data_IF_847577211756
#
_entry.id   IF_847577211756
#
_cell.length_a   1.000
_cell.length_b   1.000
_cell.length_c   1.000
_cell.angle_alpha   90.00
_cell.angle_beta   90.00
_cell.angle_gamma   90.00
#
_symmetry.space_group_name_H-M   'P 1'
#
loop_
_entity.id
_entity.type
_entity.pdbx_description
1 polymer ?
2 non-polymer ?
3 non-polymer ?
4 non-polymer ?
5 water ?
#
# COMPACT_ATOMS: atom_id res chain seq x y z
N UNK A 6 26.77 -15.08 2.86
CA UNK A 6 25.95 -13.85 3.13
C UNK A 6 24.53 -14.26 3.44
N UNK A 7 23.83 -13.54 4.36
CA UNK A 7 22.47 -13.99 4.60
C UNK A 7 21.59 -13.98 3.34
N UNK A 8 20.75 -15.00 3.27
CA UNK A 8 19.73 -15.22 2.26
C UNK A 8 18.39 -14.93 2.90
N UNK A 9 17.65 -13.97 2.34
CA UNK A 9 16.33 -13.65 2.87
C UNK A 9 15.29 -14.15 1.86
N UNK A 10 14.30 -14.89 2.36
CA UNK A 10 13.16 -15.38 1.57
C UNK A 10 12.01 -14.45 1.86
N UNK A 11 11.37 -13.96 0.81
CA UNK A 11 10.23 -13.04 0.90
C UNK A 11 9.02 -13.71 0.26
N UNK A 12 7.93 -13.81 1.02
CA UNK A 12 6.70 -14.50 0.60
C UNK A 12 5.54 -13.46 0.60
N UNK A 13 5.30 -12.76 -0.53
CA UNK A 13 4.21 -11.76 -0.49
C UNK A 13 2.85 -12.43 -0.53
N UNK A 14 1.84 -11.75 -0.02
CA UNK A 14 0.46 -12.16 -0.31
C UNK A 14 0.00 -11.38 -1.57
N UNK A 15 -0.88 -11.99 -2.38
CA UNK A 15 -1.25 -11.37 -3.65
C UNK A 15 -1.62 -9.91 -3.57
N UNK A 16 -1.18 -9.15 -4.57
CA UNK A 16 -1.53 -7.73 -4.70
C UNK A 16 -0.32 -6.93 -5.12
N UNK A 17 -0.48 -6.09 -6.14
CA UNK A 17 0.63 -5.26 -6.60
C UNK A 17 1.12 -4.29 -5.49
N UNK A 18 0.20 -3.89 -4.60
CA UNK A 18 0.49 -3.00 -3.46
C UNK A 18 1.39 -3.65 -2.42
N UNK A 19 1.50 -4.99 -2.45
CA UNK A 19 2.42 -5.71 -1.59
C UNK A 19 3.73 -6.05 -2.31
N UNK A 20 3.64 -6.48 -3.58
CA UNK A 20 4.83 -6.85 -4.31
C UNK A 20 5.75 -5.66 -4.58
N UNK A 21 5.18 -4.50 -4.94
CA UNK A 21 6.02 -3.33 -5.29
C UNK A 21 6.91 -2.85 -4.12
N UNK A 22 6.34 -2.58 -2.94
CA UNK A 22 7.23 -2.16 -1.85
C UNK A 22 8.18 -3.26 -1.43
N UNK A 23 7.77 -4.52 -1.56
CA UNK A 23 8.66 -5.62 -1.25
C UNK A 23 9.85 -5.68 -2.20
N UNK A 24 9.65 -5.31 -3.48
CA UNK A 24 10.75 -5.28 -4.45
C UNK A 24 11.72 -4.14 -4.11
N UNK A 25 11.19 -2.99 -3.72
CA UNK A 25 12.04 -1.88 -3.30
C UNK A 25 12.85 -2.27 -2.04
N UNK A 26 12.18 -2.98 -1.12
CA UNK A 26 12.81 -3.45 0.12
C UNK A 26 13.91 -4.41 -0.24
N UNK A 27 13.64 -5.36 -1.12
CA UNK A 27 14.70 -6.29 -1.58
C UNK A 27 15.94 -5.60 -2.22
N UNK A 28 15.70 -4.58 -3.05
CA UNK A 28 16.79 -3.88 -3.74
C UNK A 28 17.70 -3.22 -2.70
N UNK A 29 17.11 -2.54 -1.71
CA UNK A 29 17.86 -1.98 -0.57
C UNK A 29 18.67 -3.07 0.18
N UNK A 30 18.06 -4.22 0.45
CA UNK A 30 18.82 -5.32 1.10
C UNK A 30 20.03 -5.75 0.30
N UNK A 31 19.89 -5.86 -1.02
CA UNK A 31 21.01 -6.37 -1.79
C UNK A 31 22.02 -5.27 -2.05
N UNK A 32 21.56 -4.07 -2.37
CA UNK A 32 22.46 -2.96 -2.71
C UNK A 32 23.12 -2.32 -1.51
N UNK A 33 22.39 -2.18 -0.42
CA UNK A 33 22.92 -1.46 0.72
C UNK A 33 23.54 -2.40 1.76
N UNK A 34 23.12 -3.65 1.76
CA UNK A 34 23.50 -4.53 2.83
C UNK A 34 24.14 -5.81 2.35
N UNK A 35 24.25 -5.97 1.04
CA UNK A 35 25.00 -7.10 0.49
C UNK A 35 24.35 -8.46 0.72
N UNK A 36 23.04 -8.51 0.97
CA UNK A 36 22.35 -9.80 1.18
C UNK A 36 21.93 -10.41 -0.15
N UNK A 37 21.37 -11.62 -0.12
CA UNK A 37 20.71 -12.17 -1.30
C UNK A 37 19.26 -12.43 -0.94
N UNK A 38 18.37 -12.38 -1.93
CA UNK A 38 16.94 -12.48 -1.65
C UNK A 38 16.33 -13.44 -2.64
N UNK A 39 15.37 -14.24 -2.19
CA UNK A 39 14.55 -15.02 -3.10
C UNK A 39 13.10 -14.65 -2.80
N UNK A 40 12.39 -14.19 -3.83
CA UNK A 40 10.93 -14.04 -3.76
C UNK A 40 10.30 -15.39 -4.03
N UNK A 41 9.40 -15.81 -3.14
CA UNK A 41 8.60 -17.02 -3.38
C UNK A 41 7.15 -16.58 -3.55
N UNK A 42 6.64 -16.71 -4.77
CA UNK A 42 5.35 -16.11 -5.17
C UNK A 42 4.19 -17.10 -5.22
N UNK A 43 3.27 -16.95 -4.27
CA UNK A 43 2.06 -17.76 -4.19
C UNK A 43 0.96 -17.07 -5.04
N UNK A 44 0.08 -17.86 -5.62
CA UNK A 44 -1.02 -17.27 -6.39
C UNK A 44 -2.16 -18.23 -6.54
N UNK A 45 -3.36 -17.72 -6.80
CA UNK A 45 -4.52 -18.64 -7.03
C UNK A 45 -4.65 -18.99 -8.50
N UNK A 46 -3.89 -18.28 -9.33
CA UNK A 46 -3.77 -18.68 -10.71
C UNK A 46 -2.40 -18.30 -11.22
N UNK A 47 -2.20 -18.37 -12.55
CA UNK A 47 -0.86 -18.05 -13.06
C UNK A 47 -0.49 -16.61 -12.75
N UNK A 48 0.80 -16.38 -12.52
CA UNK A 48 1.32 -15.01 -12.32
C UNK A 48 0.95 -14.09 -13.50
N UNK A 49 0.70 -12.80 -13.22
CA UNK A 49 0.50 -11.77 -14.24
C UNK A 49 1.87 -11.49 -14.81
N UNK A 50 2.04 -10.88 -16.00
CA UNK A 50 1.50 -9.62 -16.34
C UNK A 50 2.48 -8.71 -15.57
N UNK A 51 1.88 -7.84 -14.76
CA UNK A 51 2.62 -6.88 -13.93
C UNK A 51 3.57 -7.53 -12.91
N UNK A 52 3.20 -8.69 -12.38
CA UNK A 52 4.07 -9.43 -11.43
C UNK A 52 5.44 -9.78 -12.04
N UNK A 53 5.43 -10.49 -13.18
CA UNK A 53 6.68 -10.80 -13.91
C UNK A 53 7.49 -9.53 -14.25
N UNK A 54 6.83 -8.47 -14.69
CA UNK A 54 7.58 -7.25 -15.01
C UNK A 54 8.25 -6.55 -13.80
N UNK A 55 7.52 -6.39 -12.67
CA UNK A 55 8.13 -5.79 -11.45
C UNK A 55 9.32 -6.61 -10.93
N UNK A 56 9.25 -7.93 -11.11
CA UNK A 56 10.33 -8.86 -10.72
C UNK A 56 11.38 -9.03 -11.82
N UNK A 57 11.21 -8.30 -12.92
CA UNK A 57 12.16 -8.35 -14.04
C UNK A 57 13.21 -7.25 -13.93
N UNK A 58 14.40 -7.52 -14.45
CA UNK A 58 15.48 -6.52 -14.50
C UNK A 58 16.09 -6.21 -13.12
N UNK A 59 16.03 -7.19 -12.22
CA UNK A 59 16.57 -7.03 -10.87
C UNK A 59 17.99 -7.58 -10.79
N UNK A 60 18.82 -7.06 -9.87
CA UNK A 60 20.17 -7.60 -9.71
C UNK A 60 20.11 -9.12 -9.60
N UNK A 61 21.19 -9.82 -9.98
CA UNK A 61 21.22 -11.29 -9.90
C UNK A 61 21.18 -11.77 -8.44
N UNK A 62 21.47 -10.86 -7.51
CA UNK A 62 21.30 -11.13 -6.08
C UNK A 62 19.85 -11.40 -5.66
N UNK A 63 18.90 -11.09 -6.56
CA UNK A 63 17.47 -11.33 -6.30
C UNK A 63 16.90 -12.37 -7.28
N UNK A 64 16.49 -13.53 -6.78
CA UNK A 64 15.78 -14.48 -7.65
C UNK A 64 14.28 -14.57 -7.32
N UNK A 65 13.50 -15.20 -8.21
CA UNK A 65 12.07 -15.40 -8.02
C UNK A 65 11.75 -16.84 -8.30
N UNK A 66 10.93 -17.41 -7.43
CA UNK A 66 10.37 -18.74 -7.61
C UNK A 66 8.86 -18.55 -7.67
N UNK A 67 8.20 -18.96 -8.77
CA UNK A 67 6.74 -18.91 -8.79
C UNK A 67 6.20 -20.26 -8.41
N UNK A 68 5.41 -20.31 -7.32
CA UNK A 68 4.83 -21.60 -6.90
C UNK A 68 3.73 -22.06 -7.86
N UNK A 69 3.43 -23.38 -7.85
CA UNK A 69 2.22 -23.83 -8.57
C UNK A 69 1.01 -23.10 -7.97
N UNK A 70 0.05 -22.68 -8.81
CA UNK A 70 -1.13 -21.97 -8.26
C UNK A 70 -1.94 -22.84 -7.31
N UNK A 71 -2.42 -22.26 -6.21
CA UNK A 71 -3.28 -23.00 -5.30
C UNK A 71 -4.70 -23.02 -5.82
N UNK A 72 -5.44 -24.00 -5.34
CA UNK A 72 -6.77 -24.21 -5.80
C UNK A 72 -7.73 -23.54 -4.82
N UNK A 73 -8.33 -22.44 -5.26
CA UNK A 73 -9.37 -21.77 -4.46
C UNK A 73 -10.73 -21.88 -5.14
N UNK A 74 -10.89 -22.85 -6.02
CA UNK A 74 -12.17 -23.01 -6.74
C UNK A 74 -13.31 -23.46 -5.81
N UNK A 75 -12.98 -23.87 -4.59
CA UNK A 75 -13.99 -24.20 -3.57
C UNK A 75 -14.65 -22.97 -2.91
N UNK A 76 -14.14 -21.78 -3.17
CA UNK A 76 -14.63 -20.53 -2.53
C UNK A 76 -15.76 -19.87 -3.32
N UNK A 77 -16.70 -19.20 -2.63
CA UNK A 77 -17.71 -18.34 -3.30
C UNK A 77 -17.02 -17.29 -4.16
N UNK A 78 -17.66 -16.91 -5.27
CA UNK A 78 -17.11 -15.80 -6.07
C UNK A 78 -17.28 -14.48 -5.30
N UNK A 79 -18.18 -14.45 -4.32
CA UNK A 79 -18.35 -13.27 -3.44
C UNK A 79 -17.35 -13.19 -2.26
N UNK A 80 -16.38 -14.12 -2.21
CA UNK A 80 -15.36 -14.15 -1.14
C UNK A 80 -14.60 -12.80 -1.14
N UNK A 81 -14.36 -12.21 0.04
CA UNK A 81 -13.66 -10.92 0.09
C UNK A 81 -12.18 -11.10 -0.23
N UNK A 82 -11.56 -10.04 -0.73
CA UNK A 82 -10.16 -10.11 -1.18
C UNK A 82 -9.22 -10.56 -0.07
N UNK A 83 -9.47 -10.10 1.15
CA UNK A 83 -8.54 -10.41 2.25
C UNK A 83 -8.55 -11.91 2.58
N UNK A 84 -9.71 -12.54 2.46
CA UNK A 84 -9.82 -13.97 2.61
C UNK A 84 -9.03 -14.62 1.51
N UNK A 85 -9.27 -14.19 0.27
CA UNK A 85 -8.61 -14.84 -0.87
C UNK A 85 -7.10 -14.79 -0.68
N UNK A 86 -6.59 -13.62 -0.32
CA UNK A 86 -5.12 -13.44 -0.32
C UNK A 86 -4.42 -14.12 0.85
N UNK A 87 -5.06 -14.13 2.01
CA UNK A 87 -4.55 -14.88 3.18
C UNK A 87 -4.54 -16.37 2.87
N UNK A 88 -5.66 -16.88 2.37
CA UNK A 88 -5.74 -18.31 2.04
C UNK A 88 -4.75 -18.77 0.97
N UNK A 89 -4.42 -17.88 0.07
CA UNK A 89 -3.46 -18.16 -0.98
C UNK A 89 -2.09 -18.48 -0.38
N UNK A 90 -1.70 -17.69 0.63
CA UNK A 90 -0.47 -17.98 1.39
C UNK A 90 -0.67 -19.24 2.20
N UNK A 91 -1.70 -19.29 3.04
CA UNK A 91 -1.95 -20.49 3.85
C UNK A 91 -1.86 -21.81 3.06
N UNK A 92 -2.61 -21.88 1.97
CA UNK A 92 -2.67 -23.09 1.13
C UNK A 92 -1.43 -23.38 0.30
N UNK A 93 -0.53 -22.42 0.21
CA UNK A 93 0.74 -22.62 -0.47
C UNK A 93 1.83 -23.17 0.43
N UNK A 94 1.55 -23.33 1.72
CA UNK A 94 2.58 -23.88 2.63
C UNK A 94 3.21 -25.19 2.14
N UNK A 95 2.39 -26.15 1.67
CA UNK A 95 3.06 -27.37 1.13
C UNK A 95 4.13 -27.12 0.06
N UNK A 96 3.81 -26.26 -0.89
CA UNK A 96 4.74 -25.88 -1.92
C UNK A 96 5.91 -25.04 -1.39
N UNK A 97 5.63 -24.19 -0.41
CA UNK A 97 6.68 -23.40 0.23
C UNK A 97 7.71 -24.30 0.95
N UNK A 98 7.22 -25.33 1.64
CA UNK A 98 8.10 -26.35 2.27
C UNK A 98 9.07 -27.01 1.27
N UNK A 99 8.59 -27.33 0.07
CA UNK A 99 9.45 -27.92 -0.98
C UNK A 99 10.53 -26.95 -1.40
N UNK A 100 10.18 -25.68 -1.49
CA UNK A 100 11.15 -24.67 -1.82
C UNK A 100 12.22 -24.58 -0.70
N UNK A 101 11.80 -24.65 0.55
CA UNK A 101 12.76 -24.56 1.64
C UNK A 101 13.66 -25.81 1.64
N UNK A 102 13.11 -26.95 1.27
CA UNK A 102 13.95 -28.16 1.08
C UNK A 102 15.01 -27.91 0.01
N UNK A 103 14.65 -27.30 -1.13
CA UNK A 103 15.70 -27.00 -2.11
C UNK A 103 16.73 -26.01 -1.58
N UNK A 104 16.30 -25.01 -0.81
CA UNK A 104 17.26 -24.06 -0.21
C UNK A 104 18.29 -24.82 0.70
N UNK A 105 17.81 -25.77 1.52
CA UNK A 105 18.64 -26.59 2.42
C UNK A 105 19.68 -27.38 1.58
N UNK A 106 19.20 -28.05 0.53
CA UNK A 106 20.07 -28.75 -0.43
C UNK A 106 21.08 -27.83 -1.08
N UNK A 107 20.68 -26.61 -1.43
CA UNK A 107 21.64 -25.71 -2.05
C UNK A 107 22.56 -24.99 -1.08
N UNK A 108 22.57 -25.39 0.18
CA UNK A 108 23.36 -24.71 1.23
C UNK A 108 22.95 -23.26 1.46
N UNK A 109 21.68 -22.93 1.18
CA UNK A 109 21.17 -21.57 1.29
C UNK A 109 19.90 -21.43 2.16
N UNK A 110 19.78 -22.22 3.24
CA UNK A 110 18.69 -22.06 4.19
C UNK A 110 18.59 -20.55 4.50
N UNK A 111 17.39 -19.97 4.32
CA UNK A 111 17.28 -18.54 4.59
C UNK A 111 17.62 -18.18 6.06
N UNK A 112 18.17 -16.98 6.22
CA UNK A 112 18.36 -16.35 7.55
C UNK A 112 17.09 -15.72 8.11
N UNK A 113 16.15 -15.36 7.22
CA UNK A 113 14.84 -14.89 7.63
C UNK A 113 13.82 -15.22 6.55
N UNK A 114 12.57 -15.38 6.99
CA UNK A 114 11.43 -15.51 6.11
C UNK A 114 10.60 -14.25 6.40
N UNK A 115 10.42 -13.42 5.37
CA UNK A 115 9.71 -12.14 5.51
C UNK A 115 8.36 -12.36 4.80
N UNK A 116 7.26 -12.26 5.55
CA UNK A 116 5.93 -12.31 5.00
C UNK A 116 5.38 -10.86 5.01
N UNK A 117 4.23 -10.64 4.38
CA UNK A 117 3.52 -9.37 4.56
C UNK A 117 2.33 -9.53 5.46
N UNK A 118 1.49 -8.50 5.53
CA UNK A 118 0.51 -8.38 6.61
C UNK A 118 -0.53 -9.51 6.69
N UNK A 119 -0.75 -10.21 5.56
CA UNK A 119 -1.74 -11.32 5.51
C UNK A 119 -1.10 -12.69 5.30
N UNK A 120 0.21 -12.78 5.40
CA UNK A 120 0.85 -14.09 5.11
C UNK A 120 1.42 -14.80 6.33
N UNK A 121 0.91 -14.53 7.53
CA UNK A 121 1.53 -15.10 8.73
C UNK A 121 1.49 -16.64 8.81
N UNK A 122 0.60 -17.32 8.07
CA UNK A 122 0.59 -18.80 8.15
C UNK A 122 1.85 -19.40 7.59
N UNK A 123 2.54 -18.65 6.73
CA UNK A 123 3.90 -19.04 6.29
C UNK A 123 4.89 -19.19 7.45
N UNK A 124 4.57 -18.60 8.61
CA UNK A 124 5.40 -18.82 9.81
C UNK A 124 5.51 -20.29 10.20
N UNK A 125 4.53 -21.10 9.79
CA UNK A 125 4.58 -22.57 10.05
C UNK A 125 5.81 -23.17 9.38
N UNK A 126 6.08 -22.75 8.14
CA UNK A 126 7.25 -23.21 7.39
C UNK A 126 8.55 -22.64 7.98
N UNK A 127 8.56 -21.35 8.31
CA UNK A 127 9.72 -20.79 9.01
C UNK A 127 10.03 -21.58 10.29
N UNK A 128 9.04 -21.82 11.14
CA UNK A 128 9.28 -22.54 12.40
C UNK A 128 9.83 -23.98 12.17
N UNK A 129 9.16 -24.73 11.31
CA UNK A 129 9.66 -26.06 10.90
C UNK A 129 11.14 -26.04 10.49
N UNK A 130 11.58 -25.01 9.75
CA UNK A 130 12.97 -24.95 9.28
C UNK A 130 13.93 -24.16 10.15
N UNK A 131 13.49 -23.75 11.33
CA UNK A 131 14.28 -22.96 12.30
C UNK A 131 14.78 -21.66 11.66
N UNK A 132 13.88 -21.03 10.89
CA UNK A 132 14.22 -19.76 10.22
C UNK A 132 13.47 -18.62 10.94
N UNK A 133 14.18 -17.57 11.43
CA UNK A 133 13.46 -16.43 12.02
C UNK A 133 12.35 -15.83 11.10
N UNK A 134 11.07 -15.77 11.58
CA UNK A 134 10.00 -15.09 10.83
C UNK A 134 9.89 -13.58 11.12
N UNK A 135 9.69 -12.83 10.06
CA UNK A 135 9.54 -11.37 10.11
C UNK A 135 8.34 -10.99 9.25
N UNK A 136 7.76 -9.83 9.55
CA UNK A 136 6.72 -9.24 8.74
C UNK A 136 7.23 -7.92 8.17
N UNK A 137 7.04 -7.75 6.87
CA UNK A 137 7.09 -6.44 6.27
C UNK A 137 5.67 -5.92 6.14
N UNK A 138 5.45 -4.77 6.75
CA UNK A 138 4.12 -4.19 6.89
C UNK A 138 4.00 -3.02 5.91
N UNK A 139 3.22 -3.21 4.83
CA UNK A 139 3.22 -2.25 3.72
C UNK A 139 2.30 -1.05 3.89
N UNK A 140 1.74 -0.88 5.09
CA UNK A 140 0.90 0.29 5.31
C UNK A 140 1.27 0.99 6.64
N UNK A 141 0.38 1.84 7.15
CA UNK A 141 0.81 2.83 8.15
C UNK A 141 1.13 2.26 9.54
N UNK A 142 1.88 3.03 10.34
CA UNK A 142 2.08 2.66 11.74
C UNK A 142 0.73 2.74 12.51
N UNK A 143 -0.14 3.62 12.06
CA UNK A 143 -1.49 3.77 12.62
C UNK A 143 -2.27 2.50 12.43
N UNK A 144 -2.25 1.99 11.20
CA UNK A 144 -2.97 0.74 10.94
C UNK A 144 -2.24 -0.48 11.53
N UNK A 145 -0.91 -0.47 11.50
CA UNK A 145 -0.18 -1.48 12.31
C UNK A 145 -0.60 -1.55 13.78
N UNK A 146 -0.73 -0.39 14.43
CA UNK A 146 -1.24 -0.35 15.79
C UNK A 146 -2.59 -1.01 15.92
N UNK A 147 -3.51 -0.69 15.01
CA UNK A 147 -4.81 -1.35 14.97
C UNK A 147 -4.71 -2.91 14.89
N UNK A 148 -3.89 -3.41 13.96
CA UNK A 148 -3.70 -4.87 13.80
C UNK A 148 -3.17 -5.42 15.12
N UNK A 149 -2.16 -4.76 15.71
CA UNK A 149 -1.58 -5.30 16.96
C UNK A 149 -2.60 -5.34 18.13
N UNK A 150 -3.51 -4.37 18.16
CA UNK A 150 -4.54 -4.27 19.17
C UNK A 150 -5.75 -5.16 18.87
N UNK A 151 -5.86 -5.65 17.63
CA UNK A 151 -7.10 -6.33 17.22
C UNK A 151 -7.49 -7.54 18.09
N UNK A 152 -6.54 -8.43 18.42
CA UNK A 152 -6.85 -9.50 19.38
C UNK A 152 -7.51 -9.00 20.66
N UNK A 153 -7.01 -7.92 21.25
CA UNK A 153 -7.66 -7.36 22.46
C UNK A 153 -9.00 -6.72 22.13
N UNK A 154 -9.07 -5.93 21.06
CA UNK A 154 -10.31 -5.32 20.61
C UNK A 154 -11.41 -6.35 20.42
N UNK A 155 -11.05 -7.44 19.71
CA UNK A 155 -11.99 -8.52 19.40
C UNK A 155 -12.54 -9.12 20.69
N UNK A 156 -11.65 -9.30 21.67
CA UNK A 156 -12.01 -9.90 22.96
C UNK A 156 -12.91 -8.97 23.74
N UNK A 157 -12.61 -7.67 23.73
CA UNK A 157 -13.31 -6.74 24.63
C UNK A 157 -14.56 -6.08 24.07
N UNK A 158 -14.74 -6.14 22.75
CA UNK A 158 -15.85 -5.47 22.09
C UNK A 158 -16.70 -6.55 21.41
N UNK A 159 -18.00 -6.51 21.61
CA UNK A 159 -18.88 -7.60 21.15
C UNK A 159 -19.92 -7.19 20.10
N UNK A 160 -19.98 -5.91 19.76
CA UNK A 160 -20.81 -5.48 18.67
C UNK A 160 -20.01 -5.44 17.37
N UNK A 161 -20.71 -5.28 16.26
CA UNK A 161 -20.04 -4.91 15.01
C UNK A 161 -19.46 -3.52 15.24
N UNK A 162 -18.30 -3.25 14.67
CA UNK A 162 -17.56 -2.03 15.03
C UNK A 162 -18.26 -0.71 14.70
N UNK A 163 -19.04 -0.73 13.63
CA UNK A 163 -19.86 0.42 13.25
C UNK A 163 -20.81 0.86 14.38
N UNK A 164 -21.07 -0.02 15.35
CA UNK A 164 -22.00 0.35 16.46
C UNK A 164 -21.30 1.08 17.60
N UNK A 165 -19.98 1.17 17.55
CA UNK A 165 -19.24 1.87 18.59
C UNK A 165 -19.63 3.35 18.50
N UNK A 166 -19.90 3.98 19.64
CA UNK A 166 -20.26 5.41 19.64
C UNK A 166 -19.05 6.30 19.92
N UNK A 167 -17.97 5.72 20.42
CA UNK A 167 -16.73 6.46 20.60
C UNK A 167 -15.69 5.96 19.60
N UNK A 168 -14.85 6.88 19.04
CA UNK A 168 -13.81 6.43 18.09
C UNK A 168 -12.74 5.63 18.83
N UNK A 169 -12.08 4.72 18.13
CA UNK A 169 -10.93 4.05 18.73
C UNK A 169 -9.73 4.99 18.67
N UNK A 170 -9.02 5.16 19.76
CA UNK A 170 -7.85 6.05 19.70
C UNK A 170 -6.69 5.41 20.45
N UNK A 171 -5.96 4.58 19.72
CA UNK A 171 -4.81 3.86 20.28
C UNK A 171 -3.67 4.84 20.58
N UNK A 172 -2.78 4.49 21.52
CA UNK A 172 -1.64 5.42 21.79
C UNK A 172 -0.91 5.93 20.52
N UNK A 173 -0.79 7.25 20.43
CA UNK A 173 -0.13 7.90 19.33
C UNK A 173 -0.91 7.93 18.01
N UNK A 174 -2.14 7.42 18.00
CA UNK A 174 -2.88 7.23 16.74
C UNK A 174 -3.99 8.22 16.54
N UNK A 175 -4.27 8.56 15.27
CA UNK A 175 -5.45 9.37 14.99
C UNK A 175 -6.71 8.59 15.37
N UNK A 176 -7.69 9.24 16.00
CA UNK A 176 -8.96 8.52 16.30
C UNK A 176 -9.67 8.09 15.02
N UNK A 177 -10.28 6.91 15.06
CA UNK A 177 -11.00 6.42 13.90
C UNK A 177 -12.31 5.89 14.44
N UNK A 178 -13.39 6.28 13.79
CA UNK A 178 -14.72 5.78 14.12
C UNK A 178 -14.88 4.32 13.71
N UNK A 179 -15.62 3.54 14.48
CA UNK A 179 -15.76 2.12 14.21
C UNK A 179 -16.22 1.94 12.78
N UNK A 180 -17.10 2.81 12.30
CA UNK A 180 -17.62 2.67 10.92
C UNK A 180 -16.56 2.90 9.82
N UNK A 181 -15.42 3.47 10.21
CA UNK A 181 -14.31 3.73 9.32
C UNK A 181 -13.17 2.74 9.47
N UNK A 182 -13.27 1.77 10.38
CA UNK A 182 -12.24 0.71 10.42
C UNK A 182 -12.16 0.06 9.06
N UNK A 183 -10.99 -0.49 8.77
CA UNK A 183 -10.68 -1.11 7.49
C UNK A 183 -11.80 -2.11 7.07
N UNK A 184 -12.06 -2.18 5.77
CA UNK A 184 -13.15 -2.99 5.21
C UNK A 184 -13.33 -4.40 5.78
N UNK A 185 -12.24 -5.20 5.88
CA UNK A 185 -12.46 -6.57 6.38
C UNK A 185 -12.86 -6.70 7.89
N UNK A 186 -12.74 -5.61 8.66
CA UNK A 186 -13.31 -5.56 10.02
C UNK A 186 -14.82 -5.25 10.08
N UNK A 187 -15.44 -4.89 8.95
CA UNK A 187 -16.80 -4.31 8.91
C UNK A 187 -17.90 -5.34 9.00
N UNK A 188 -17.55 -6.62 8.87
CA UNK A 188 -18.54 -7.68 9.04
C UNK A 188 -17.88 -8.81 9.80
N UNK A 189 -18.06 -8.84 11.11
CA UNK A 189 -17.37 -9.86 11.95
C UNK A 189 -17.78 -11.32 11.69
N UNK A 190 -18.89 -11.50 11.00
CA UNK A 190 -19.37 -12.84 10.61
C UNK A 190 -18.68 -13.36 9.36
N UNK A 191 -18.02 -12.48 8.61
CA UNK A 191 -17.41 -12.87 7.34
C UNK A 191 -16.02 -13.48 7.50
N UNK A 192 -15.63 -14.37 6.59
CA UNK A 192 -14.30 -15.01 6.77
C UNK A 192 -13.20 -13.97 6.58
N UNK A 193 -13.52 -12.84 5.92
CA UNK A 193 -12.53 -11.79 5.80
C UNK A 193 -12.08 -11.32 7.17
N UNK A 194 -13.02 -11.15 8.10
CA UNK A 194 -12.68 -10.80 9.48
C UNK A 194 -11.94 -11.90 10.21
N UNK A 195 -12.39 -13.15 10.03
CA UNK A 195 -11.69 -14.27 10.66
C UNK A 195 -10.23 -14.36 10.19
N UNK A 196 -9.98 -14.18 8.88
CA UNK A 196 -8.59 -14.18 8.39
C UNK A 196 -7.80 -12.95 8.86
N UNK A 197 -8.44 -11.79 8.87
CA UNK A 197 -7.80 -10.61 9.47
C UNK A 197 -7.37 -10.87 10.92
N UNK A 198 -8.34 -11.32 11.75
CA UNK A 198 -8.09 -11.59 13.16
C UNK A 198 -7.02 -12.66 13.33
N UNK A 199 -7.10 -13.74 12.56
CA UNK A 199 -6.15 -14.85 12.65
C UNK A 199 -4.74 -14.31 12.41
N UNK A 200 -4.57 -13.55 11.32
CA UNK A 200 -3.28 -12.95 11.02
C UNK A 200 -2.80 -12.07 12.17
N UNK A 201 -3.69 -11.28 12.75
CA UNK A 201 -3.20 -10.38 13.80
C UNK A 201 -2.75 -11.13 15.06
N UNK A 202 -3.38 -12.28 15.31
CA UNK A 202 -3.02 -13.06 16.49
C UNK A 202 -1.67 -13.69 16.29
N UNK A 203 -1.26 -13.83 15.02
CA UNK A 203 0.08 -14.35 14.77
C UNK A 203 1.20 -13.29 14.82
N UNK A 204 0.84 -12.01 14.87
CA UNK A 204 1.88 -10.94 14.89
C UNK A 204 2.86 -11.04 16.03
N UNK A 205 2.41 -11.50 17.20
CA UNK A 205 3.31 -11.71 18.34
C UNK A 205 4.38 -12.81 18.09
N UNK A 206 4.19 -13.64 17.07
CA UNK A 206 5.20 -14.65 16.72
C UNK A 206 6.36 -14.07 15.89
N UNK A 207 6.17 -12.89 15.30
CA UNK A 207 7.22 -12.29 14.49
C UNK A 207 8.41 -11.85 15.36
N UNK A 208 9.60 -12.08 14.82
CA UNK A 208 10.83 -11.62 15.48
C UNK A 208 11.01 -10.14 15.34
N UNK A 209 10.35 -9.55 14.36
CA UNK A 209 10.36 -8.10 14.15
C UNK A 209 9.37 -7.75 13.06
N UNK A 210 8.94 -6.48 13.04
CA UNK A 210 7.98 -6.02 12.04
C UNK A 210 8.60 -4.76 11.45
N UNK A 211 8.86 -4.81 10.15
CA UNK A 211 9.44 -3.67 9.43
C UNK A 211 8.27 -2.95 8.77
N UNK A 212 8.11 -1.66 9.02
CA UNK A 212 6.93 -0.96 8.55
C UNK A 212 7.34 0.10 7.51
N UNK A 213 6.65 0.13 6.36
CA UNK A 213 7.00 1.09 5.31
C UNK A 213 6.44 2.46 5.64
N UNK A 214 7.08 3.12 6.61
CA UNK A 214 6.67 4.45 7.02
C UNK A 214 7.91 5.12 7.61
N UNK A 215 7.80 6.38 8.06
CA UNK A 215 8.94 7.01 8.68
C UNK A 215 8.58 7.95 9.78
N UNK A 216 9.57 8.24 10.60
CA UNK A 216 9.34 8.97 11.86
C UNK A 216 8.53 10.24 11.68
N UNK A 217 8.99 11.17 10.84
CA UNK A 217 8.32 12.47 10.70
C UNK A 217 6.91 12.35 10.15
N UNK A 218 6.63 11.26 9.47
CA UNK A 218 5.32 11.04 8.88
C UNK A 218 4.30 10.63 9.96
N UNK A 219 4.73 9.77 10.87
CA UNK A 219 3.86 9.23 11.91
C UNK A 219 4.61 9.17 13.25
N UNK A 220 5.04 10.35 13.77
CA UNK A 220 5.96 10.33 14.91
C UNK A 220 5.37 9.72 16.16
N UNK A 221 4.12 10.06 16.47
CA UNK A 221 3.46 9.56 17.68
C UNK A 221 3.12 8.06 17.66
N UNK A 222 2.58 7.60 16.54
CA UNK A 222 2.30 6.18 16.37
C UNK A 222 3.58 5.37 16.44
N UNK A 223 4.66 5.87 15.85
CA UNK A 223 5.94 5.13 15.86
C UNK A 223 6.54 5.07 17.25
N UNK A 224 6.52 6.21 17.96
CA UNK A 224 7.01 6.22 19.32
C UNK A 224 6.22 5.21 20.16
N UNK A 225 4.90 5.20 20.02
CA UNK A 225 4.05 4.27 20.80
C UNK A 225 4.33 2.78 20.47
N UNK A 226 4.46 2.47 19.18
CA UNK A 226 4.79 1.10 18.73
C UNK A 226 6.13 0.65 19.27
N UNK A 227 7.08 1.57 19.35
CA UNK A 227 8.40 1.19 19.85
C UNK A 227 8.50 1.09 21.38
N UNK A 228 7.48 1.53 22.09
CA UNK A 228 7.46 1.32 23.54
C UNK A 228 7.25 -0.18 23.85
N UNK A 229 7.98 -0.71 24.86
CA UNK A 229 7.80 -2.10 25.26
C UNK A 229 6.34 -2.37 25.62
N UNK A 230 5.85 -3.54 25.26
CA UNK A 230 4.46 -3.88 25.48
C UNK A 230 4.35 -5.38 25.60
N UNK A 231 3.18 -5.84 26.03
CA UNK A 231 2.97 -7.27 26.23
C UNK A 231 2.94 -7.99 24.89
N UNK A 232 3.85 -8.94 24.69
CA UNK A 232 3.88 -9.79 23.47
C UNK A 232 4.03 -8.95 22.18
N UNK A 233 4.68 -7.82 22.27
CA UNK A 233 4.75 -6.88 21.13
C UNK A 233 6.14 -7.02 20.55
N UNK A 234 6.23 -7.36 19.24
CA UNK A 234 7.52 -7.53 18.62
C UNK A 234 8.18 -6.16 18.43
N UNK A 235 9.52 -6.15 18.24
CA UNK A 235 10.12 -4.89 17.88
C UNK A 235 9.61 -4.41 16.50
N UNK A 236 9.55 -3.11 16.35
CA UNK A 236 8.93 -2.46 15.16
C UNK A 236 9.96 -1.48 14.60
N UNK A 237 10.25 -1.61 13.31
CA UNK A 237 11.29 -0.89 12.64
C UNK A 237 10.69 -0.10 11.46
N UNK A 238 10.52 1.22 11.60
CA UNK A 238 10.15 2.04 10.42
C UNK A 238 11.33 2.11 9.42
N UNK A 239 11.12 1.66 8.17
CA UNK A 239 12.21 1.50 7.19
C UNK A 239 11.92 2.31 5.91
N UNK A 240 10.83 3.07 5.93
CA UNK A 240 10.37 3.82 4.75
C UNK A 240 10.91 5.22 4.61
N UNK A 241 10.50 5.90 3.52
CA UNK A 241 9.61 5.41 2.46
C UNK A 241 10.34 4.57 1.39
N UNK A 242 9.94 3.33 1.24
CA UNK A 242 10.57 2.50 0.23
C UNK A 242 9.66 2.61 -0.97
N UNK A 243 10.09 3.40 -1.94
CA UNK A 243 9.29 3.64 -3.17
C UNK A 243 10.16 3.64 -4.42
N UNK A 244 9.51 3.35 -5.55
CA UNK A 244 10.06 3.63 -6.88
C UNK A 244 10.07 5.15 -7.11
N UNK A 245 11.26 5.75 -7.21
CA UNK A 245 11.35 7.24 -7.21
C UNK A 245 11.04 7.90 -8.57
N UNK A 246 10.74 7.06 -9.55
CA UNK A 246 10.21 7.52 -10.84
C UNK A 246 11.25 7.97 -11.86
N UNK A 247 12.46 7.40 -11.75
CA UNK A 247 13.60 7.76 -12.59
C UNK A 247 13.88 6.73 -13.67
N UNK A 248 13.11 5.64 -13.69
CA UNK A 248 13.31 4.59 -14.69
C UNK A 248 12.72 5.02 -16.04
N UNK A 249 13.26 4.49 -17.14
CA UNK A 249 12.79 4.79 -18.50
C UNK A 249 11.40 4.18 -18.73
N UNK A 250 10.51 4.96 -19.37
CA UNK A 250 9.20 4.49 -19.82
C UNK A 250 9.24 4.14 -21.32
N UNK A 256 4.49 6.58 -21.95
CA UNK A 256 5.04 7.38 -23.04
C UNK A 256 4.16 8.53 -23.51
N UNK A 257 3.03 8.22 -24.14
CA UNK A 257 2.14 9.28 -24.64
C UNK A 257 1.70 10.17 -23.49
N UNK A 258 1.33 9.56 -22.36
CA UNK A 258 0.85 10.42 -21.27
C UNK A 258 2.00 11.29 -20.71
N UNK A 259 3.21 10.74 -20.64
CA UNK A 259 4.39 11.52 -20.19
C UNK A 259 4.84 12.59 -21.20
N UNK A 260 4.65 12.33 -22.52
CA UNK A 260 4.82 13.37 -23.56
C UNK A 260 3.84 14.52 -23.38
N UNK A 261 2.56 14.18 -23.15
CA UNK A 261 1.54 15.17 -22.86
C UNK A 261 1.95 15.98 -21.62
N UNK A 262 2.37 15.29 -20.57
CA UNK A 262 2.80 15.93 -19.32
C UNK A 262 3.97 16.93 -19.56
N UNK A 263 4.95 16.55 -20.38
CA UNK A 263 6.08 17.43 -20.74
C UNK A 263 5.61 18.77 -21.28
N UNK A 264 4.43 18.80 -21.91
CA UNK A 264 3.90 20.04 -22.52
C UNK A 264 2.96 20.87 -21.64
N UNK A 265 2.87 20.52 -20.35
CA UNK A 265 2.02 21.29 -19.44
C UNK A 265 2.88 22.13 -18.52
N UNK A 266 2.36 23.28 -18.05
CA UNK A 266 3.14 24.14 -17.17
C UNK A 266 3.52 23.48 -15.85
N UNK A 267 4.60 23.99 -15.25
CA UNK A 267 5.01 23.56 -13.90
C UNK A 267 3.86 23.52 -12.93
N UNK A 268 3.77 22.39 -12.22
CA UNK A 268 2.83 22.22 -11.09
C UNK A 268 1.36 22.31 -11.41
N UNK A 269 0.99 22.01 -12.66
CA UNK A 269 -0.33 22.41 -13.16
C UNK A 269 -1.33 21.25 -13.28
N UNK A 270 -0.82 20.00 -13.25
CA UNK A 270 -1.63 18.85 -13.52
C UNK A 270 -2.06 18.08 -12.28
N UNK A 271 -3.36 17.78 -12.19
CA UNK A 271 -3.89 16.91 -11.14
C UNK A 271 -3.88 15.49 -11.65
N UNK A 272 -3.07 14.64 -11.01
CA UNK A 272 -3.07 13.22 -11.33
C UNK A 272 -4.22 12.59 -10.56
N UNK A 273 -4.97 11.73 -11.24
CA UNK A 273 -6.12 11.02 -10.64
C UNK A 273 -5.94 9.51 -10.84
N UNK A 274 -5.81 8.76 -9.74
CA UNK A 274 -5.64 7.30 -9.84
C UNK A 274 -6.12 6.62 -8.56
N UNK A 275 -6.78 5.49 -8.74
CA UNK A 275 -7.42 4.71 -7.66
C UNK A 275 -6.72 3.36 -7.42
N UNK A 276 -5.39 3.38 -7.49
CA UNK A 276 -4.56 2.25 -7.11
C UNK A 276 -4.44 1.19 -8.17
N UNK A 277 -3.97 0.02 -7.74
CA UNK A 277 -3.88 -1.10 -8.62
C UNK A 277 -5.22 -1.79 -8.83
N UNK A 278 -6.16 -1.67 -7.89
CA UNK A 278 -7.45 -2.34 -8.05
C UNK A 278 -8.73 -1.56 -7.81
N UNK A 279 -8.67 -0.23 -7.70
CA UNK A 279 -9.85 0.51 -7.30
C UNK A 279 -10.68 0.98 -8.50
N UNK A 280 -12.01 0.98 -8.31
CA UNK A 280 -12.97 1.48 -9.29
C UNK A 280 -14.05 2.31 -8.56
N UNK A 281 -14.81 3.12 -9.31
CA UNK A 281 -15.94 3.83 -8.76
C UNK A 281 -17.27 3.24 -9.27
N UNK A 282 -18.36 3.58 -8.60
CA UNK A 282 -19.69 3.26 -9.12
C UNK A 282 -19.93 4.08 -10.38
N UNK A 283 -20.93 3.69 -11.16
CA UNK A 283 -21.37 4.49 -12.31
C UNK A 283 -21.66 5.91 -11.95
N UNK A 284 -22.52 6.07 -10.95
CA UNK A 284 -22.94 7.39 -10.50
C UNK A 284 -21.73 8.25 -10.09
N UNK A 285 -20.81 7.64 -9.34
CA UNK A 285 -19.64 8.42 -8.86
C UNK A 285 -18.65 8.73 -10.00
N UNK A 286 -18.50 7.77 -10.92
CA UNK A 286 -17.61 7.99 -12.05
C UNK A 286 -18.12 9.20 -12.83
N UNK A 287 -19.43 9.24 -13.03
CA UNK A 287 -20.05 10.30 -13.79
C UNK A 287 -19.86 11.66 -13.15
N UNK A 288 -20.09 11.76 -11.84
CA UNK A 288 -19.95 13.04 -11.08
C UNK A 288 -18.50 13.51 -11.05
N UNK A 289 -17.60 12.54 -10.92
CA UNK A 289 -16.15 12.83 -10.92
C UNK A 289 -15.74 13.41 -12.29
N UNK A 290 -16.11 12.74 -13.37
CA UNK A 290 -15.84 13.26 -14.72
C UNK A 290 -16.36 14.70 -14.94
N UNK A 291 -17.65 14.91 -14.67
CA UNK A 291 -18.25 16.22 -14.78
C UNK A 291 -17.53 17.26 -13.91
N UNK A 292 -17.24 16.93 -12.64
CA UNK A 292 -16.47 17.85 -11.76
C UNK A 292 -15.06 18.19 -12.18
N UNK A 293 -14.35 17.19 -12.69
CA UNK A 293 -13.00 17.42 -13.25
C UNK A 293 -13.03 18.42 -14.42
N UNK A 294 -13.96 18.19 -15.34
CA UNK A 294 -14.18 19.11 -16.47
C UNK A 294 -14.63 20.48 -15.94
N UNK A 295 -15.61 20.48 -15.04
CA UNK A 295 -16.09 21.75 -14.44
C UNK A 295 -14.98 22.58 -13.85
N UNK A 296 -13.99 21.89 -13.24
CA UNK A 296 -12.91 22.55 -12.47
C UNK A 296 -12.00 23.37 -13.38
N UNK A 297 -11.99 23.05 -14.67
CA UNK A 297 -11.10 23.67 -15.69
C UNK A 297 -9.62 23.48 -15.41
N UNK A 298 -9.28 22.56 -14.50
CA UNK A 298 -7.90 22.20 -14.23
C UNK A 298 -7.42 21.14 -15.16
N UNK A 299 -6.11 21.13 -15.34
CA UNK A 299 -5.45 20.12 -16.16
C UNK A 299 -5.41 18.86 -15.32
N UNK A 300 -5.61 17.72 -15.96
CA UNK A 300 -5.67 16.48 -15.19
C UNK A 300 -5.16 15.31 -16.04
N UNK A 301 -4.61 14.31 -15.35
CA UNK A 301 -4.20 13.06 -15.98
C UNK A 301 -4.91 11.99 -15.15
N UNK A 302 -5.92 11.36 -15.75
CA UNK A 302 -6.77 10.42 -15.05
C UNK A 302 -6.58 9.00 -15.57
N UNK A 303 -6.19 8.10 -14.67
CA UNK A 303 -6.13 6.69 -15.01
C UNK A 303 -7.50 6.10 -14.74
N UNK A 304 -8.19 5.67 -15.79
CA UNK A 304 -9.59 5.33 -15.69
C UNK A 304 -9.81 3.82 -15.80
N UNK A 305 -10.67 3.29 -14.92
CA UNK A 305 -11.19 1.91 -15.05
C UNK A 305 -12.70 1.91 -15.20
N UNK A 306 -13.28 0.89 -15.86
CA UNK A 306 -14.75 0.79 -15.91
C UNK A 306 -15.38 0.70 -14.53
N UNK A 307 -16.60 1.27 -14.36
CA UNK A 307 -17.21 1.36 -13.04
C UNK A 307 -17.71 0.02 -12.53
N UNK A 308 -17.92 -0.07 -11.22
CA UNK A 308 -18.42 -1.30 -10.59
C UNK A 308 -19.07 -0.98 -9.27
N UNK A 309 -19.99 -1.84 -8.83
CA UNK A 309 -20.51 -1.69 -7.48
C UNK A 309 -19.55 -2.23 -6.44
N UNK A 310 -18.52 -2.97 -6.88
CA UNK A 310 -17.48 -3.49 -5.97
C UNK A 310 -16.22 -2.61 -6.14
N UNK A 311 -15.81 -1.93 -5.09
CA UNK A 311 -14.77 -0.88 -5.16
C UNK A 311 -13.38 -1.41 -5.51
N UNK A 312 -13.11 -2.69 -5.21
CA UNK A 312 -11.84 -3.35 -5.48
C UNK A 312 -11.93 -4.46 -6.55
N UNK A 313 -12.95 -4.37 -7.41
CA UNK A 313 -13.22 -5.38 -8.45
C UNK A 313 -12.06 -5.64 -9.40
N UNK A 314 -11.17 -4.66 -9.66
CA UNK A 314 -10.01 -5.06 -10.47
C UNK A 314 -8.72 -5.39 -9.69
N UNK A 315 -8.89 -5.77 -8.42
CA UNK A 315 -7.73 -6.11 -7.55
C UNK A 315 -6.70 -7.04 -8.19
N UNK A 316 -7.17 -8.07 -8.87
CA UNK A 316 -6.26 -8.99 -9.57
C UNK A 316 -5.95 -8.60 -11.02
N UNK A 321 -11.04 -5.33 -19.70
CA UNK A 321 -12.22 -6.02 -20.26
C UNK A 321 -13.01 -5.12 -21.24
N UNK A 322 -13.86 -4.26 -20.67
CA UNK A 322 -14.58 -3.23 -21.42
C UNK A 322 -13.69 -1.99 -21.56
N UNK A 323 -13.99 -1.16 -22.56
CA UNK A 323 -13.34 0.14 -22.72
C UNK A 323 -13.90 1.15 -21.71
N UNK A 324 -13.07 1.56 -20.72
CA UNK A 324 -13.59 2.49 -19.71
C UNK A 324 -14.12 3.78 -20.30
N UNK A 325 -13.60 4.18 -21.45
CA UNK A 325 -13.95 5.48 -22.05
C UNK A 325 -15.41 5.55 -22.49
N UNK A 326 -16.02 4.38 -22.72
CA UNK A 326 -17.43 4.27 -23.11
C UNK A 326 -18.36 4.65 -21.98
N UNK A 327 -17.83 4.76 -20.75
CA UNK A 327 -18.64 5.16 -19.60
C UNK A 327 -18.65 6.65 -19.32
N UNK A 328 -17.91 7.45 -20.10
CA UNK A 328 -17.77 8.87 -19.81
C UNK A 328 -18.98 9.65 -20.33
N UNK A 329 -19.34 10.77 -19.66
CA UNK A 329 -20.55 11.47 -20.09
C UNK A 329 -20.42 12.13 -21.50
N UNK A 330 -21.59 12.47 -22.14
CA UNK A 330 -21.56 13.07 -23.48
C UNK A 330 -20.66 14.30 -23.53
N UNK A 331 -19.78 14.34 -24.53
CA UNK A 331 -18.94 15.54 -24.74
C UNK A 331 -17.75 15.69 -23.78
N UNK A 332 -17.69 14.87 -22.72
CA UNK A 332 -16.61 14.98 -21.75
C UNK A 332 -15.18 14.94 -22.37
N UNK A 333 -14.88 13.90 -23.17
CA UNK A 333 -13.59 13.78 -23.85
C UNK A 333 -13.33 14.96 -24.81
N UNK A 334 -14.38 15.45 -25.49
CA UNK A 334 -14.26 16.62 -26.36
C UNK A 334 -13.90 17.85 -25.55
N UNK A 335 -14.69 18.16 -24.52
CA UNK A 335 -14.40 19.36 -23.76
C UNK A 335 -13.00 19.37 -23.14
N UNK A 336 -12.51 18.20 -22.73
CA UNK A 336 -11.26 18.13 -21.99
C UNK A 336 -10.09 17.68 -22.87
N UNK A 337 -10.28 17.75 -24.19
CA UNK A 337 -9.31 17.18 -25.13
C UNK A 337 -7.91 17.78 -25.00
N UNK A 338 -7.83 19.05 -24.67
CA UNK A 338 -6.53 19.70 -24.50
C UNK A 338 -6.01 19.61 -23.05
N UNK A 339 -6.91 19.84 -22.08
CA UNK A 339 -6.48 20.07 -20.70
C UNK A 339 -6.46 18.78 -19.85
N UNK A 340 -7.06 17.73 -20.39
CA UNK A 340 -7.13 16.45 -19.68
C UNK A 340 -6.59 15.30 -20.49
N UNK A 341 -5.90 14.39 -19.82
CA UNK A 341 -5.43 13.17 -20.48
C UNK A 341 -6.01 12.00 -19.71
N UNK A 342 -6.91 11.26 -20.38
CA UNK A 342 -7.51 10.07 -19.78
C UNK A 342 -6.81 8.83 -20.40
N UNK A 343 -6.23 8.02 -19.50
CA UNK A 343 -5.55 6.77 -19.87
C UNK A 343 -6.22 5.58 -19.18
N UNK A 344 -6.65 4.59 -19.97
CA UNK A 344 -7.27 3.38 -19.40
C UNK A 344 -6.30 2.53 -18.58
N UNK A 345 -6.77 2.05 -17.42
CA UNK A 345 -6.18 0.88 -16.74
C UNK A 345 -4.93 1.14 -15.91
N UNK A 346 -3.91 1.76 -16.50
CA UNK A 346 -2.58 1.83 -15.87
C UNK A 346 -1.73 2.97 -16.44
N UNK A 347 -1.09 3.72 -15.57
CA UNK A 347 -0.13 4.75 -15.98
C UNK A 347 1.23 4.54 -15.30
N UNK A 348 2.30 5.12 -15.89
CA UNK A 348 3.59 5.07 -15.22
C UNK A 348 3.59 6.06 -14.03
N UNK A 349 2.96 5.64 -12.92
CA UNK A 349 2.66 6.54 -11.82
C UNK A 349 3.92 7.13 -11.20
N UNK A 350 4.95 6.29 -10.98
CA UNK A 350 6.18 6.82 -10.35
C UNK A 350 6.72 8.00 -11.13
N UNK A 351 6.77 7.87 -12.48
CA UNK A 351 7.25 8.96 -13.36
C UNK A 351 6.33 10.18 -13.32
N UNK A 352 5.01 9.93 -13.32
CA UNK A 352 4.04 11.04 -13.25
C UNK A 352 4.23 11.87 -11.98
N UNK A 353 4.29 11.20 -10.83
CA UNK A 353 4.41 11.95 -9.56
C UNK A 353 5.73 12.73 -9.44
N UNK A 354 6.80 12.19 -10.03
CA UNK A 354 8.12 12.83 -10.05
C UNK A 354 8.25 13.94 -11.14
N UNK A 355 7.23 14.08 -11.98
CA UNK A 355 7.28 15.06 -13.09
C UNK A 355 6.99 16.44 -12.62
N UNK A 356 7.80 17.45 -13.05
CA UNK A 356 7.67 18.85 -12.66
C UNK A 356 6.32 19.47 -12.96
N UNK A 357 5.60 18.94 -13.94
CA UNK A 357 4.26 19.45 -14.32
C UNK A 357 3.12 18.94 -13.44
N UNK A 358 3.41 17.93 -12.63
CA UNK A 358 2.39 17.43 -11.71
C UNK A 358 2.30 18.37 -10.48
N UNK A 359 1.09 18.75 -10.11
CA UNK A 359 0.88 19.64 -8.98
C UNK A 359 0.00 19.10 -7.85
N UNK A 360 -0.64 17.95 -8.11
CA UNK A 360 -1.60 17.42 -7.16
C UNK A 360 -2.00 16.00 -7.48
N UNK A 361 -2.57 15.31 -6.47
CA UNK A 361 -2.87 13.89 -6.63
C UNK A 361 -4.16 13.54 -5.94
N UNK A 362 -5.18 13.23 -6.73
CA UNK A 362 -6.42 12.68 -6.18
C UNK A 362 -6.22 11.18 -6.09
N UNK A 363 -6.13 10.67 -4.87
CA UNK A 363 -5.71 9.26 -4.67
C UNK A 363 -6.75 8.49 -3.84
N UNK A 364 -6.75 7.17 -3.97
CA UNK A 364 -7.56 6.31 -3.09
C UNK A 364 -6.89 6.10 -1.72
N UNK A 365 -5.70 6.65 -1.54
CA UNK A 365 -4.98 6.62 -0.24
C UNK A 365 -4.30 5.28 0.05
N UNK A 366 -4.15 4.47 -1.01
CA UNK A 366 -3.23 3.31 -1.01
C UNK A 366 -1.90 3.80 -0.47
N UNK A 367 -1.22 2.98 0.36
CA UNK A 367 -0.11 3.58 1.06
C UNK A 367 1.08 3.80 0.12
N UNK A 368 1.28 2.94 -0.89
CA UNK A 368 2.39 3.13 -1.84
C UNK A 368 2.21 4.40 -2.62
N UNK A 369 0.98 4.67 -3.07
CA UNK A 369 0.69 5.94 -3.78
C UNK A 369 0.95 7.09 -2.83
N UNK A 370 0.54 6.94 -1.58
CA UNK A 370 0.75 8.04 -0.59
C UNK A 370 2.22 8.32 -0.41
N UNK A 371 3.03 7.27 -0.25
CA UNK A 371 4.48 7.48 -0.06
C UNK A 371 5.14 8.08 -1.28
N UNK A 372 4.78 7.60 -2.48
CA UNK A 372 5.31 8.15 -3.71
C UNK A 372 5.03 9.64 -3.78
N UNK A 373 3.81 10.02 -3.39
CA UNK A 373 3.41 11.42 -3.44
C UNK A 373 4.21 12.25 -2.41
N UNK A 374 4.39 11.70 -1.21
CA UNK A 374 5.22 12.33 -0.18
C UNK A 374 6.63 12.59 -0.68
N UNK A 375 7.21 11.57 -1.28
CA UNK A 375 8.62 11.63 -1.74
C UNK A 375 8.75 12.73 -2.79
N UNK A 376 7.69 12.97 -3.57
CA UNK A 376 7.73 14.03 -4.59
C UNK A 376 7.10 15.34 -4.17
N UNK A 377 6.61 15.36 -2.94
CA UNK A 377 6.02 16.57 -2.37
C UNK A 377 4.68 16.97 -2.98
N UNK A 378 3.94 15.99 -3.49
CA UNK A 378 2.68 16.28 -4.17
C UNK A 378 1.50 16.19 -3.21
N UNK A 379 0.78 17.32 -2.98
CA UNK A 379 -0.37 17.32 -2.06
C UNK A 379 -1.55 16.49 -2.62
N UNK A 380 -2.41 16.00 -1.72
CA UNK A 380 -3.40 15.02 -2.07
C UNK A 380 -4.80 15.51 -1.87
N UNK A 381 -5.70 14.94 -2.68
CA UNK A 381 -7.12 14.86 -2.30
C UNK A 381 -7.36 13.39 -1.88
N UNK A 382 -7.86 13.21 -0.65
CA UNK A 382 -8.01 11.87 -0.04
C UNK A 382 -9.37 11.32 -0.52
N UNK A 383 -9.36 10.30 -1.37
CA UNK A 383 -10.62 9.70 -1.86
C UNK A 383 -10.61 8.20 -1.61
N UNK A 384 -10.77 7.79 -0.34
CA UNK A 384 -10.61 6.34 0.00
C UNK A 384 -11.71 5.45 -0.58
N UNK A 385 -11.38 4.20 -0.93
CA UNK A 385 -12.36 3.34 -1.56
C UNK A 385 -12.60 2.01 -0.82
N UNK A 386 -11.52 1.34 -0.41
CA UNK A 386 -11.64 0.00 0.21
C UNK A 386 -10.47 -0.28 1.17
N UNK A 387 -10.34 -1.52 1.64
CA UNK A 387 -9.24 -1.91 2.52
C UNK A 387 -9.18 -0.93 3.70
N UNK A 388 -7.96 -0.49 4.10
CA UNK A 388 -7.76 0.51 5.16
C UNK A 388 -7.69 1.98 4.68
N UNK A 389 -8.17 2.26 3.47
CA UNK A 389 -7.98 3.59 2.89
C UNK A 389 -8.66 4.69 3.69
N UNK A 390 -9.84 4.41 4.23
CA UNK A 390 -10.52 5.39 5.06
C UNK A 390 -9.71 5.74 6.29
N UNK A 391 -9.16 4.72 6.95
CA UNK A 391 -8.25 4.98 8.07
C UNK A 391 -7.10 5.91 7.63
N UNK A 392 -6.47 5.60 6.49
CA UNK A 392 -5.38 6.43 5.91
C UNK A 392 -5.84 7.85 5.61
N UNK A 393 -7.04 8.00 5.07
CA UNK A 393 -7.60 9.33 4.73
C UNK A 393 -7.77 10.20 5.97
N UNK A 394 -8.26 9.60 7.05
CA UNK A 394 -8.45 10.32 8.32
C UNK A 394 -7.04 10.71 8.83
N UNK A 395 -6.09 9.77 8.80
CA UNK A 395 -4.71 10.15 9.15
C UNK A 395 -4.14 11.30 8.31
N UNK A 396 -4.30 11.19 7.00
CA UNK A 396 -3.68 12.16 6.09
C UNK A 396 -4.35 13.51 6.22
N UNK A 397 -5.67 13.52 6.43
CA UNK A 397 -6.38 14.83 6.51
C UNK A 397 -6.44 15.51 7.85
N UNK A 398 -6.51 14.73 8.93
CA UNK A 398 -6.79 15.27 10.25
C UNK A 398 -5.57 15.29 11.16
N UNK A 399 -4.54 14.49 10.88
CA UNK A 399 -3.36 14.35 11.73
C UNK A 399 -2.10 14.85 11.01
N UNK A 400 -1.72 14.17 9.92
CA UNK A 400 -0.61 14.61 9.07
C UNK A 400 -0.95 15.94 8.39
N UNK A 401 -2.20 16.11 7.95
CA UNK A 401 -2.64 17.34 7.29
C UNK A 401 -1.92 17.62 5.99
N UNK A 402 -1.78 16.57 5.17
CA UNK A 402 -1.22 16.65 3.79
C UNK A 402 -2.22 16.27 2.70
N UNK A 403 -3.48 16.09 3.10
CA UNK A 403 -4.59 15.77 2.18
C UNK A 403 -5.85 16.60 2.49
N UNK A 404 -6.53 17.00 1.41
CA UNK A 404 -7.87 17.55 1.51
C UNK A 404 -8.88 16.40 1.29
N UNK A 405 -10.06 16.53 1.88
CA UNK A 405 -11.12 15.55 1.69
C UNK A 405 -12.31 16.16 0.98
N UNK A 406 -12.83 15.48 -0.05
CA UNK A 406 -14.09 15.96 -0.60
C UNK A 406 -15.27 15.68 0.34
N UNK A 407 -16.31 16.49 0.30
CA UNK A 407 -17.53 16.19 1.05
C UNK A 407 -18.48 15.33 0.25
N UNK A 408 -18.81 14.15 0.79
CA UNK A 408 -19.80 13.24 0.23
C UNK A 408 -21.17 13.55 0.84
N UNK A 409 -22.20 13.57 -0.01
CA UNK A 409 -23.59 13.71 0.42
C UNK A 409 -24.00 12.57 1.34
N UNK A 410 -25.18 12.72 1.96
CA UNK A 410 -25.66 11.71 2.90
C UNK A 410 -25.84 10.36 2.21
N UNK A 411 -26.16 10.37 0.92
CA UNK A 411 -26.16 9.14 0.13
C UNK A 411 -24.75 8.59 -0.27
N UNK A 412 -23.67 9.24 0.17
CA UNK A 412 -22.30 8.75 -0.12
C UNK A 412 -21.69 9.21 -1.43
N UNK A 413 -22.46 9.95 -2.24
CA UNK A 413 -21.97 10.48 -3.53
C UNK A 413 -21.29 11.83 -3.32
N UNK A 414 -20.12 11.97 -3.94
CA UNK A 414 -19.40 13.21 -4.06
C UNK A 414 -19.82 13.82 -5.41
N UNK A 415 -20.58 14.91 -5.36
CA UNK A 415 -21.18 15.50 -6.54
C UNK A 415 -20.20 16.41 -7.26
N UNK A 416 -20.51 16.73 -8.51
CA UNK A 416 -19.61 17.50 -9.35
C UNK A 416 -19.24 18.85 -8.75
N UNK A 417 -20.15 19.51 -8.08
CA UNK A 417 -19.83 20.79 -7.43
C UNK A 417 -18.71 20.64 -6.40
N UNK A 418 -18.77 19.58 -5.59
CA UNK A 418 -17.76 19.35 -4.57
C UNK A 418 -16.44 18.90 -5.21
N UNK A 419 -16.50 18.05 -6.24
CA UNK A 419 -15.30 17.66 -6.99
C UNK A 419 -14.61 18.94 -7.47
N UNK A 420 -15.38 19.86 -8.05
CA UNK A 420 -14.69 21.02 -8.64
C UNK A 420 -14.15 21.92 -7.53
N UNK A 421 -14.91 22.08 -6.45
CA UNK A 421 -14.45 22.85 -5.31
C UNK A 421 -13.11 22.32 -4.78
N UNK A 422 -13.05 21.03 -4.47
CA UNK A 422 -11.86 20.48 -3.85
C UNK A 422 -10.64 20.47 -4.82
N UNK A 423 -10.90 20.23 -6.11
CA UNK A 423 -9.83 20.22 -7.10
C UNK A 423 -9.23 21.64 -7.26
N UNK A 424 -10.10 22.65 -7.29
CA UNK A 424 -9.61 23.99 -7.44
C UNK A 424 -8.94 24.41 -6.16
N UNK A 425 -9.52 24.04 -5.02
CA UNK A 425 -8.92 24.26 -3.72
C UNK A 425 -7.50 23.73 -3.56
N UNK A 426 -7.30 22.50 -4.06
CA UNK A 426 -5.97 21.88 -4.06
C UNK A 426 -5.00 22.61 -4.97
N UNK A 427 -5.42 22.80 -6.21
CA UNK A 427 -4.55 23.22 -7.29
C UNK A 427 -4.24 24.72 -7.27
N UNK A 428 -5.08 25.52 -6.64
CA UNK A 428 -4.92 26.98 -6.72
C UNK A 428 -5.42 27.75 -5.48
N UNK A 429 -6.26 27.11 -4.67
CA UNK A 429 -6.89 27.78 -3.54
C UNK A 429 -6.07 27.89 -2.28
N UNK A 430 -6.52 28.77 -1.39
CA UNK A 430 -5.99 28.89 -0.03
C UNK A 430 -5.99 27.57 0.70
N UNK A 431 -7.08 26.81 0.55
CA UNK A 431 -7.22 25.47 1.13
C UNK A 431 -5.99 24.60 0.85
N UNK A 432 -5.52 24.59 -0.40
CA UNK A 432 -4.40 23.75 -0.82
C UNK A 432 -3.01 24.21 -0.39
N UNK A 433 -2.91 25.44 0.14
CA UNK A 433 -1.61 25.99 0.57
C UNK A 433 -1.09 25.25 1.78
N UNK A 434 -1.95 25.02 2.76
CA UNK A 434 -1.56 24.29 3.97
C UNK A 434 -1.01 22.91 3.62
N UNK A 435 -1.78 22.14 2.85
CA UNK A 435 -1.31 20.79 2.48
C UNK A 435 -0.07 20.83 1.60
N UNK A 436 0.02 21.84 0.71
CA UNK A 436 1.16 21.88 -0.18
C UNK A 436 2.44 22.13 0.63
N UNK A 437 2.36 23.05 1.60
CA UNK A 437 3.50 23.34 2.51
C UNK A 437 3.87 22.11 3.32
N UNK A 438 2.85 21.42 3.82
CA UNK A 438 3.11 20.21 4.62
C UNK A 438 3.82 19.16 3.77
N UNK A 439 3.38 18.98 2.53
CA UNK A 439 4.06 17.98 1.70
C UNK A 439 5.51 18.37 1.37
N UNK A 440 5.78 19.66 1.26
CA UNK A 440 7.13 20.14 1.07
C UNK A 440 8.02 19.72 2.26
N UNK A 441 7.55 19.94 3.48
CA UNK A 441 8.25 19.51 4.66
C UNK A 441 8.45 17.98 4.72
N UNK A 442 7.43 17.23 4.29
CA UNK A 442 7.55 15.75 4.28
C UNK A 442 8.48 15.25 3.23
N UNK A 443 8.53 15.92 2.08
CA UNK A 443 9.45 15.55 1.00
C UNK A 443 10.91 15.62 1.51
N UNK A 444 11.17 16.70 2.22
CA UNK A 444 12.48 16.94 2.86
C UNK A 444 12.77 15.87 3.91
N UNK A 445 11.78 15.57 4.76
CA UNK A 445 11.98 14.60 5.82
C UNK A 445 12.16 13.19 5.21
N UNK A 446 11.48 12.89 4.10
CA UNK A 446 11.66 11.60 3.40
C UNK A 446 13.13 11.41 2.92
N UNK A 447 13.75 12.51 2.49
CA UNK A 447 15.15 12.50 2.18
C UNK A 447 16.03 12.27 3.42
N UNK A 448 15.76 13.03 4.46
CA UNK A 448 16.51 12.94 5.73
C UNK A 448 16.59 11.51 6.26
N UNK A 449 15.44 10.83 6.29
CA UNK A 449 15.39 9.52 7.01
C UNK A 449 16.12 8.37 6.29
N UNK A 450 16.39 8.54 4.99
CA UNK A 450 17.02 7.50 4.18
C UNK A 450 18.52 7.77 3.96
N UNK A 451 19.02 8.84 4.55
CA UNK A 451 20.47 9.07 4.53
C UNK A 451 21.17 7.97 5.32
N UNK A 452 22.50 7.92 5.17
CA UNK A 452 23.30 6.88 5.80
C UNK A 452 23.04 6.77 7.28
N UNK A 453 22.73 7.89 7.92
CA UNK A 453 22.47 7.87 9.34
C UNK A 453 21.06 8.44 9.63
N UNK A 454 20.18 8.36 8.62
CA UNK A 454 18.74 8.71 8.83
C UNK A 454 18.07 7.60 9.63
N UNK A 455 16.97 7.92 10.29
CA UNK A 455 16.32 6.94 11.19
C UNK A 455 15.78 5.68 10.50
N UNK A 456 15.25 5.82 9.28
CA UNK A 456 14.85 4.61 8.50
C UNK A 456 16.00 3.71 8.06
N UNK A 457 17.08 4.31 7.60
CA UNK A 457 18.30 3.56 7.25
C UNK A 457 18.86 2.86 8.52
N UNK A 458 18.91 3.59 9.63
CA UNK A 458 19.40 2.99 10.88
C UNK A 458 18.57 1.76 11.26
N UNK A 459 17.24 1.84 11.09
CA UNK A 459 16.36 0.75 11.53
C UNK A 459 16.56 -0.47 10.64
N UNK A 460 16.64 -0.23 9.33
CA UNK A 460 16.87 -1.33 8.41
C UNK A 460 18.23 -1.94 8.62
N UNK A 461 19.23 -1.08 8.86
CA UNK A 461 20.58 -1.54 9.14
C UNK A 461 20.65 -2.45 10.35
N UNK A 462 19.95 -2.09 11.42
CA UNK A 462 19.90 -2.90 12.64
C UNK A 462 19.36 -4.30 12.31
N UNK A 463 18.29 -4.36 11.52
CA UNK A 463 17.73 -5.64 11.14
C UNK A 463 18.74 -6.46 10.32
N UNK A 464 19.30 -5.85 9.27
CA UNK A 464 20.31 -6.51 8.42
C UNK A 464 21.53 -6.95 9.24
N UNK A 465 21.93 -6.13 10.20
CA UNK A 465 23.02 -6.50 11.13
C UNK A 465 22.67 -7.76 11.96
N UNK A 466 21.44 -7.82 12.47
CA UNK A 466 20.90 -8.96 13.23
C UNK A 466 20.94 -10.24 12.37
N UNK A 467 20.58 -10.07 11.08
CA UNK A 467 20.56 -11.19 10.14
C UNK A 467 21.98 -11.71 9.88
N UNK A 468 22.89 -10.78 9.62
CA UNK A 468 24.33 -11.10 9.46
C UNK A 468 24.94 -11.82 10.66
N UNK A 469 24.53 -11.40 11.85
CA UNK A 469 25.07 -12.00 13.07
C UNK A 469 24.49 -13.40 13.26
N UNK A 470 23.18 -13.56 13.05
CA UNK A 470 22.53 -14.86 13.03
C UNK A 470 23.21 -15.85 12.08
N UNK A 471 23.49 -15.41 10.86
CA UNK A 471 24.12 -16.26 9.85
C UNK A 471 25.54 -16.62 10.33
N UNK A 472 26.25 -15.62 10.85
CA UNK A 472 27.59 -15.82 11.36
C UNK A 472 27.60 -16.92 12.43
N UNK A 473 26.74 -16.81 13.44
CA UNK A 473 26.69 -17.78 14.53
C UNK A 473 26.30 -19.16 14.08
N UNK A 474 25.49 -19.25 13.03
CA UNK A 474 25.02 -20.54 12.52
C UNK A 474 26.12 -21.29 11.77
N UNK A 475 26.83 -20.57 10.92
CA UNK A 475 27.84 -21.17 10.04
C UNK A 475 29.13 -21.53 10.79
N UNK A 476 29.33 -20.90 11.95
CA UNK A 476 30.53 -21.14 12.75
C UNK A 476 30.26 -22.20 13.81
#
# INVERSE_FOLDING_TARGET
MEESKTPHVAIIPSPGMGHLIPLVEFAKRLVHLHGLTVTFVIAGEGPPSKAQRTVLDSLPSSISSVFLPPVDLTDLSSSTRIESRISLTVTRSNPELRKVFDSFVEGGRLPTALVVDLFGTDAFDVAVEFHVPPYIFYPTTANVLSFFLHLPKLDETVSCEFRELTEPLMLPGCVPVAGKDFLDPAQDRKDDAYKWLLHNTKRYKEAEGILVNTFFELEPNAIKALQEPGLDKPPVYPVGPLVNIGKQEAKQTEESECLKWLDNQPLGSVLYVSFGSGGTLTCEQLNELALGLADSEQRFLWVIRSPSGIANSSYFDSHSQTDPLTFLPPGFLERTKKRGFVIPFWAPQAQVLAHPSTGGFLTHCGWNSTLESVVSGIPLIAWPLYAEQKMNAVLLSEDIRAALRPRAGDDGLVRREEVARVVKGLMEGEEGKGVRNKMKELKEAACRVLKDDGTSTKALSLVALKWKAHKKELEQNGNH
#
